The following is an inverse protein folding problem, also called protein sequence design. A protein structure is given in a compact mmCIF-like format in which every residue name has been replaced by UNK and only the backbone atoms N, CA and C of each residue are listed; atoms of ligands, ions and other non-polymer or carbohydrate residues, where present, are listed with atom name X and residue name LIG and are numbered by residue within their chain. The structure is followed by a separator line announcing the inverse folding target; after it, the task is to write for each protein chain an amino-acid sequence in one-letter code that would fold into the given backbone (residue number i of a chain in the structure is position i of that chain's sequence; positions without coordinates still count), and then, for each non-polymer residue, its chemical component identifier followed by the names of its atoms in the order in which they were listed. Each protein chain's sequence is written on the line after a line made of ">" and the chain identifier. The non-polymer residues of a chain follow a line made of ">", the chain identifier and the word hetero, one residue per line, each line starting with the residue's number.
data_IF_949401145018
#
_entry.id   IF_949401145018
#
_cell.length_a   1.000
_cell.length_b   1.000
_cell.length_c   1.000
_cell.angle_alpha   90.00
_cell.angle_beta   90.00
_cell.angle_gamma   90.00
#
_symmetry.space_group_name_H-M   'P 1'
#
loop_
_entity.id
_entity.type
_entity.pdbx_description
1 polymer ?
#
# COMPACT_ATOMS: atom_id res chain seq x y z
N UNK A 1 8.92 45.89 -39.19
CA UNK A 1 7.85 45.36 -39.44
C UNK A 1 6.87 45.20 -38.01
N UNK A 2 5.68 44.92 -38.78
CA UNK A 2 3.95 45.62 -37.25
C UNK A 2 4.33 43.88 -36.45
N UNK A 3 3.86 44.53 -34.56
CA UNK A 3 2.78 44.81 -34.52
C UNK A 3 3.31 45.18 -32.48
N UNK A 4 2.61 45.94 -32.39
CA UNK A 4 1.90 46.67 -30.84
C UNK A 4 1.91 45.57 -29.72
N UNK A 5 1.84 46.33 -28.73
CA UNK A 5 1.91 47.48 -27.70
C UNK A 5 0.26 46.95 -26.85
N UNK A 6 0.68 46.79 -25.83
CA UNK A 6 -0.19 47.60 -24.93
C UNK A 6 0.21 46.83 -23.18
N UNK A 7 0.82 47.29 -22.24
CA UNK A 7 0.50 48.33 -21.27
C UNK A 7 0.26 47.72 -20.05
N UNK A 8 1.58 48.09 -18.88
CA UNK A 8 1.26 48.98 -17.74
C UNK A 8 1.54 47.94 -16.44
N UNK A 9 2.65 47.88 -15.92
CA UNK A 9 2.97 48.90 -14.61
C UNK A 9 2.60 47.97 -13.32
N UNK A 10 4.25 47.87 -12.31
CA UNK A 10 3.87 47.78 -10.86
C UNK A 10 4.77 46.60 -10.92
N UNK A 11 5.67 45.86 -9.84
CA UNK A 11 6.54 46.85 -9.02
C UNK A 11 7.38 45.48 -8.50
N UNK A 12 8.71 45.53 -8.84
CA UNK A 12 9.98 45.47 -7.99
C UNK A 12 9.92 44.85 -6.23
N UNK A 13 10.70 43.74 -5.71
CA UNK A 13 11.86 43.37 -5.31
C UNK A 13 12.38 42.26 -5.38
N UNK A 14 13.78 42.17 -5.79
CA UNK A 14 14.91 41.09 -5.33
C UNK A 14 14.98 41.02 -4.09
N UNK A 15 14.85 39.94 -3.25
CA UNK A 15 16.44 39.24 -2.38
C UNK A 15 16.49 37.57 -3.02
N UNK A 16 17.85 37.91 -3.44
CA UNK A 16 18.60 36.53 -3.00
C UNK A 16 18.85 35.79 -1.73
N UNK A 17 18.58 34.74 -1.51
CA UNK A 17 19.58 34.33 -0.25
C UNK A 17 19.23 33.09 -0.82
N UNK A 18 20.74 32.65 -1.28
CA UNK A 18 21.04 30.95 -1.52
C UNK A 18 21.03 30.94 0.27
N UNK A 19 20.25 29.76 0.51
CA UNK A 19 20.61 28.65 1.52
C UNK A 19 20.44 27.67 0.87
N UNK A 20 21.30 27.03 0.16
CA UNK A 20 21.51 25.21 -0.22
C UNK A 20 22.33 24.89 1.08
N UNK A 21 21.46 24.75 1.92
CA UNK A 21 21.86 23.62 2.77
C UNK A 21 21.01 22.31 2.53
N UNK A 22 22.01 21.18 1.87
CA UNK A 22 21.37 19.51 2.13
C UNK A 22 21.29 19.17 2.93
N UNK A 23 19.99 19.51 3.50
CA UNK A 23 19.42 17.98 4.49
C UNK A 23 18.74 17.02 3.38
N UNK A 24 19.93 16.07 3.57
CA UNK A 24 19.25 14.70 3.00
C UNK A 24 18.16 14.42 3.74
N UNK A 25 16.93 14.46 3.88
CA UNK A 25 16.17 13.24 4.24
C UNK A 25 16.36 12.04 3.60
N UNK A 26 16.45 11.30 4.11
CA UNK A 26 16.73 9.49 3.82
C UNK A 26 15.55 9.45 4.05
N UNK A 27 15.22 8.53 2.42
CA UNK A 27 14.19 7.53 2.44
C UNK A 27 12.85 7.27 3.39
N UNK A 28 11.81 7.80 3.44
CA UNK A 28 10.60 7.40 4.50
C UNK A 28 10.45 6.59 4.02
N UNK A 29 10.56 5.38 4.31
CA UNK A 29 9.79 3.96 3.80
C UNK A 29 9.66 2.74 4.84
N UNK A 30 8.47 2.46 4.93
CA UNK A 30 7.97 1.69 6.47
C UNK A 30 9.40 0.71 6.97
N UNK A 31 9.45 0.34 7.93
CA UNK A 31 10.23 -0.69 8.84
C UNK A 31 9.32 -1.54 9.61
N UNK A 32 10.23 -3.08 9.15
CA UNK A 32 9.63 -4.49 10.14
C UNK A 32 11.01 -4.63 11.13
N UNK A 33 10.89 -4.66 12.38
CA UNK A 33 12.02 -4.66 13.11
C UNK A 33 11.63 -6.42 13.31
N UNK A 34 12.65 -6.94 12.81
CA UNK A 34 12.93 -8.68 13.63
C UNK A 34 14.10 -8.67 14.48
N UNK A 35 14.08 -9.44 15.30
CA UNK A 35 15.15 -9.59 16.64
C UNK A 35 16.62 -10.12 15.51
N UNK A 36 17.71 -9.64 16.45
CA UNK A 36 18.95 -9.82 15.90
C UNK A 36 19.74 -9.90 16.72
N UNK A 37 20.60 -11.50 16.71
CA UNK A 37 21.62 -11.81 17.40
C UNK A 37 22.71 -10.83 17.72
N UNK A 38 23.15 -10.32 18.79
CA UNK A 38 24.33 -9.69 19.42
C UNK A 38 25.73 -10.62 19.40
N UNK A 39 26.44 -10.34 18.26
CA UNK A 39 27.61 -10.29 18.19
C UNK A 39 28.67 -9.57 19.14
N UNK A 40 29.11 -10.21 19.99
CA UNK A 40 30.17 -9.22 20.91
C UNK A 40 31.31 -8.57 20.11
N UNK A 41 31.13 -7.28 20.93
CA UNK A 41 32.47 -6.50 20.84
C UNK A 41 32.61 -5.96 22.18
N UNK A 42 32.99 -6.15 23.22
CA UNK A 42 33.48 -6.04 24.55
C UNK A 42 33.15 -4.63 24.93
N UNK A 43 32.79 -4.78 25.92
CA UNK A 43 33.41 -4.81 27.40
C UNK A 43 32.20 -4.56 28.71
N UNK A 44 32.14 -5.86 29.43
CA UNK A 44 31.88 -6.00 30.52
C UNK A 44 30.64 -6.55 31.06
N UNK A 45 29.62 -7.60 31.26
CA UNK A 45 28.68 -7.97 31.96
C UNK A 45 29.19 -7.85 33.65
N UNK A 46 29.06 -7.16 34.42
CA UNK A 46 28.56 -7.90 35.78
C UNK A 46 27.18 -8.09 35.92
N UNK A 47 26.86 -9.60 36.24
CA UNK A 47 25.16 -9.94 37.17
C UNK A 47 25.57 -9.95 38.18
N UNK A 48 24.62 -9.44 38.37
CA UNK A 48 24.47 -9.61 39.98
C UNK A 48 23.04 -10.49 40.66
N UNK A 49 23.12 -11.26 41.09
CA UNK A 49 21.91 -12.43 41.56
C UNK A 49 20.70 -12.33 42.53
N UNK A 50 19.87 -12.30 41.56
CA UNK A 50 18.24 -12.77 42.34
C UNK A 50 18.50 -13.23 43.87
N UNK A 51 17.98 -12.41 44.65
CA UNK A 51 17.97 -12.80 46.17
C UNK A 51 16.70 -12.58 46.60
N UNK A 52 16.11 -13.19 47.64
CA UNK A 52 14.65 -13.74 47.67
C UNK A 52 13.76 -11.66 48.30
N UNK A 53 12.75 -11.94 48.31
CA UNK A 53 11.80 -11.65 48.80
C UNK A 53 10.65 -11.75 48.31
N UNK A 54 9.83 -12.60 48.06
CA UNK A 54 8.30 -12.85 48.06
C UNK A 54 7.55 -12.06 48.82
N UNK A 55 6.78 -11.15 49.00
CA UNK A 55 5.47 -11.04 50.30
C UNK A 55 4.39 -10.13 49.57
N UNK A 56 3.93 -10.44 49.38
CA UNK A 56 1.71 -10.82 49.23
C UNK A 56 1.31 -9.24 49.05
N UNK A 57 0.49 -8.88 48.30
CA UNK A 57 -0.71 -8.24 48.26
C UNK A 57 -1.63 -9.28 47.11
N UNK A 58 -2.30 -10.14 48.32
CA UNK A 58 -3.70 -10.68 47.31
C UNK A 58 -4.77 -10.60 48.16
N UNK A 59 -5.60 -9.59 48.06
CA UNK A 59 -7.26 -9.50 48.37
C UNK A 59 -7.40 -8.82 47.16
N UNK A 60 -8.64 -8.22 46.99
CA UNK A 60 -10.37 -9.72 46.78
C UNK A 60 -11.02 -8.41 45.69
N UNK A 61 -11.31 -9.62 44.49
CA UNK A 61 -12.58 -8.91 43.83
C UNK A 61 -12.58 -9.56 42.47
N UNK A 62 -12.73 -10.91 41.84
CA UNK A 62 -13.08 -11.83 41.09
C UNK A 62 -14.66 -11.32 41.00
N UNK A 63 -15.08 -11.04 39.94
CA UNK A 63 -16.33 -11.38 39.60
C UNK A 63 -17.41 -9.99 40.30
N UNK A 64 -17.91 -9.07 39.27
CA UNK A 64 -19.09 -8.36 39.08
C UNK A 64 -19.18 -8.03 37.80
N UNK A 65 -20.10 -9.26 36.82
CA UNK A 65 -20.46 -8.36 35.50
C UNK A 65 -21.32 -7.02 35.93
N UNK A 66 -21.01 -5.62 35.53
CA UNK A 66 -21.43 -4.51 35.58
C UNK A 66 -20.46 -3.85 34.46
N UNK A 67 -22.18 -3.65 33.60
CA UNK A 67 -21.65 -2.95 32.52
C UNK A 67 -20.44 -2.02 32.72
N UNK A 68 -19.20 -2.38 31.48
CA UNK A 68 -17.58 -1.83 31.62
C UNK A 68 -17.62 -0.35 30.97
N UNK A 69 -18.16 0.47 31.60
CA UNK A 69 -17.97 1.67 30.72
C UNK A 69 -16.94 2.22 31.19
N UNK A 70 -15.66 2.15 30.14
CA UNK A 70 -14.48 2.82 29.92
C UNK A 70 -14.71 4.53 30.44
N UNK A 71 -13.62 5.04 30.99
CA UNK A 71 -13.56 6.34 31.52
C UNK A 71 -12.40 7.12 30.77
N UNK A 72 -13.14 8.82 30.83
CA UNK A 72 -12.14 9.35 29.89
C UNK A 72 -11.40 10.79 31.73
N UNK A 73 -9.89 10.06 31.46
CA UNK A 73 -9.44 10.94 32.75
C UNK A 73 -9.05 12.23 31.87
N UNK A 74 -9.34 13.09 32.24
CA UNK A 74 -8.41 14.64 31.95
C UNK A 74 -7.32 14.83 32.74
N UNK A 75 -6.23 15.11 32.49
CA UNK A 75 -4.88 15.43 33.55
C UNK A 75 -4.53 16.81 32.64
N UNK A 76 -4.02 17.69 33.73
CA UNK A 76 -3.81 19.04 33.31
C UNK A 76 -2.33 18.78 34.21
N UNK A 77 -1.12 19.53 34.25
CA UNK A 77 -0.28 19.71 34.98
C UNK A 77 -0.38 20.71 35.85
N UNK A 78 0.37 20.97 37.41
CA UNK A 78 -0.20 21.94 37.91
C UNK A 78 0.40 23.19 37.35
N UNK A 79 -0.89 24.43 37.19
CA UNK A 79 0.49 25.42 37.01
C UNK A 79 0.74 26.41 37.19
N UNK A 80 1.31 25.92 38.58
CA UNK A 80 2.33 26.39 39.73
C UNK A 80 3.81 25.50 39.97
N UNK A 81 3.52 24.24 39.59
CA UNK A 81 4.54 23.29 39.29
C UNK A 81 3.95 22.35 38.97
N UNK A 82 4.80 22.10 37.34
CA UNK A 82 4.66 21.77 36.32
C UNK A 82 5.34 19.94 36.62
N UNK A 83 6.47 19.75 38.04
CA UNK A 83 7.20 19.03 37.89
C UNK A 83 6.78 17.94 38.49
N UNK A 84 6.56 16.55 37.74
CA UNK A 84 5.81 15.86 38.13
C UNK A 84 6.66 14.97 39.44
N UNK A 85 7.72 15.23 39.58
CA UNK A 85 8.63 14.62 40.94
C UNK A 85 7.66 15.22 42.14
N UNK A 86 7.79 16.75 41.93
CA UNK A 86 7.38 17.68 43.07
C UNK A 86 5.55 17.28 43.63
N UNK A 87 5.12 17.33 42.74
CA UNK A 87 3.75 17.17 42.40
C UNK A 87 2.87 15.95 41.32
N UNK A 88 2.97 14.54 41.65
CA UNK A 88 2.36 14.10 40.50
C UNK A 88 0.87 13.75 40.19
N UNK A 89 0.67 14.07 39.01
CA UNK A 89 -0.70 14.30 38.46
C UNK A 89 -0.69 13.13 37.91
N UNK A 90 0.04 12.85 37.21
CA UNK A 90 0.19 11.47 35.88
C UNK A 90 -0.28 10.58 36.22
N UNK A 91 0.88 9.83 37.29
CA UNK A 91 0.99 8.53 37.30
C UNK A 91 -0.40 8.28 38.42
N UNK A 92 -0.58 8.96 39.46
CA UNK A 92 -2.25 8.89 39.80
C UNK A 92 -3.31 8.55 38.97
N UNK A 93 -3.27 9.35 38.19
CA UNK A 93 -4.41 9.05 36.81
C UNK A 93 -4.34 7.58 36.48
N UNK A 94 -3.37 7.18 36.16
CA UNK A 94 -2.69 5.76 35.83
C UNK A 94 -3.28 4.98 36.56
N UNK A 95 -2.99 5.30 37.93
CA UNK A 95 -2.90 4.27 38.66
C UNK A 95 -4.72 4.22 39.36
N UNK A 96 -5.40 5.11 39.13
CA UNK A 96 -6.40 5.04 39.06
C UNK A 96 -7.66 4.52 38.02
N UNK A 97 -7.26 4.81 37.09
CA UNK A 97 -7.30 4.27 36.31
C UNK A 97 -7.81 2.66 35.54
N UNK A 98 -9.10 1.82 34.99
CA UNK A 98 -9.32 0.44 34.77
C UNK A 98 -8.41 0.28 33.51
N UNK A 99 -8.22 -1.24 32.89
CA UNK A 99 -8.34 -1.65 31.72
C UNK A 99 -9.41 -1.18 31.06
N UNK A 100 -8.69 -0.66 29.79
CA UNK A 100 -10.00 -0.10 28.68
C UNK A 100 -9.62 1.51 28.65
N UNK A 101 -9.30 2.44 29.90
CA UNK A 101 -9.85 3.89 30.16
C UNK A 101 -8.63 4.34 29.21
N UNK A 102 -9.16 5.47 28.79
CA UNK A 102 -8.48 6.45 28.00
C UNK A 102 -8.12 8.10 29.28
N UNK A 103 -7.13 8.27 29.11
CA UNK A 103 -6.21 9.14 29.90
C UNK A 103 -5.89 9.88 28.67
N UNK A 104 -6.28 11.62 28.92
CA UNK A 104 -6.08 12.64 27.82
C UNK A 104 -5.12 13.46 28.79
N UNK A 105 -3.63 13.57 28.19
CA UNK A 105 -2.67 14.08 28.66
C UNK A 105 -3.19 15.90 27.99
N UNK A 106 -3.29 17.23 28.66
CA UNK A 106 -3.18 18.51 28.33
C UNK A 106 -2.37 19.66 28.82
N UNK A 107 -1.14 19.59 28.03
CA UNK A 107 -0.29 21.11 28.74
C UNK A 107 1.37 20.27 29.06
N UNK A 108 1.91 20.90 29.48
CA UNK A 108 3.81 20.66 29.58
C UNK A 108 3.85 19.72 31.30
N UNK A 109 4.27 18.20 30.78
CA UNK A 109 4.70 17.56 32.08
C UNK A 109 6.21 17.72 32.03
N UNK A 110 6.82 18.01 32.99
CA UNK A 110 7.79 18.00 33.06
C UNK A 110 8.95 16.98 34.14
N UNK A 111 10.46 16.70 34.57
CA UNK A 111 10.41 15.75 34.99
C UNK A 111 9.67 14.11 35.47
N UNK A 112 9.22 13.79 34.29
CA UNK A 112 8.52 12.68 33.91
C UNK A 112 8.85 11.16 34.23
N UNK A 113 8.19 9.98 35.12
CA UNK A 113 8.28 8.61 35.12
C UNK A 113 7.19 8.10 35.25
N UNK A 114 6.55 7.58 34.23
CA UNK A 114 5.06 6.70 34.20
C UNK A 114 5.30 5.44 34.06
N UNK A 115 4.90 4.66 34.53
CA UNK A 115 4.75 3.07 34.34
C UNK A 115 3.40 2.64 34.16
N UNK A 116 3.11 2.29 32.82
CA UNK A 116 1.83 1.32 32.22
C UNK A 116 1.86 0.21 32.66
N UNK A 117 0.50 -0.18 33.53
CA UNK A 117 0.81 -1.27 33.89
C UNK A 117 -0.30 -2.00 33.67
N UNK A 118 -1.42 -1.86 32.73
CA UNK A 118 -2.61 -2.22 32.79
C UNK A 118 -2.55 -1.86 31.32
N UNK A 119 -3.97 -2.01 30.04
CA UNK A 119 -4.07 -1.64 28.89
C UNK A 119 -4.95 -0.17 28.66
N UNK A 120 -4.36 0.84 28.31
CA UNK A 120 -4.75 2.28 28.71
C UNK A 120 -4.77 2.63 27.45
N UNK A 121 -5.37 3.57 26.99
CA UNK A 121 -5.45 4.48 25.66
C UNK A 121 -4.79 6.18 26.31
N UNK A 122 -3.62 6.60 25.88
CA UNK A 122 -3.03 7.68 26.86
C UNK A 122 -2.90 8.52 25.60
N UNK A 123 -3.41 9.22 25.35
CA UNK A 123 -3.74 10.39 24.10
C UNK A 123 -3.27 12.01 24.77
N UNK A 124 -2.20 12.85 24.21
CA UNK A 124 -1.96 14.17 24.08
C UNK A 124 -2.87 15.23 23.66
N UNK A 125 -3.63 16.18 23.97
CA UNK A 125 -4.13 17.17 23.45
C UNK A 125 -2.71 17.94 22.27
N UNK A 126 -3.13 18.56 21.65
CA UNK A 126 -1.57 19.30 20.52
C UNK A 126 -1.27 19.67 21.15
N UNK A 127 0.19 20.11 20.82
CA UNK A 127 1.36 20.95 21.47
C UNK A 127 1.33 20.22 23.05
N UNK A 128 0.79 19.36 23.93
CA UNK A 128 1.17 18.44 24.55
C UNK A 128 2.68 18.21 24.49
N UNK A 129 3.32 18.57 26.04
CA UNK A 129 4.80 17.99 25.67
C UNK A 129 5.31 17.03 27.10
N UNK A 130 5.95 16.05 27.47
CA UNK A 130 6.57 15.78 28.25
C UNK A 130 8.39 15.78 28.39
N UNK A 131 8.92 15.70 29.37
CA UNK A 131 9.96 15.88 29.66
C UNK A 131 10.43 14.38 30.42
N UNK A 132 12.23 14.44 30.62
CA UNK A 132 12.54 13.21 31.39
C UNK A 132 13.03 13.91 32.67
N UNK A 133 13.22 13.02 33.97
CA UNK A 133 13.77 13.60 34.99
C UNK A 133 15.42 13.24 34.72
N UNK A 134 16.28 14.20 35.42
CA UNK A 134 17.35 13.95 35.78
C UNK A 134 18.06 13.21 37.08
N UNK A 135 17.18 12.73 38.03
CA UNK A 135 17.69 12.13 39.03
C UNK A 135 16.12 10.90 39.24
N UNK A 136 16.66 10.30 39.78
CA UNK A 136 15.50 8.88 41.09
C UNK A 136 16.07 7.55 39.39
N UNK A 137 15.69 6.42 41.10
CA UNK A 137 15.89 5.39 39.95
C UNK A 137 14.02 5.25 39.85
N UNK A 138 14.11 4.35 38.88
CA UNK A 138 12.71 4.12 39.03
C UNK A 138 12.38 3.10 39.64
N UNK A 139 10.65 3.43 40.49
CA UNK A 139 10.19 2.44 41.27
C UNK A 139 10.20 1.22 41.13
N UNK A 140 10.49 0.49 39.97
CA UNK A 140 10.43 -0.78 40.29
C UNK A 140 11.84 -1.13 40.26
N UNK A 141 13.09 -0.55 40.84
CA UNK A 141 14.41 -0.72 41.26
C UNK A 141 14.92 -1.06 40.07
N UNK A 142 14.97 -1.04 38.52
CA UNK A 142 15.56 -0.53 37.50
C UNK A 142 16.33 0.64 37.53
N UNK A 143 17.61 0.66 37.01
CA UNK A 143 18.29 1.53 36.86
C UNK A 143 18.23 2.65 34.89
N UNK A 144 17.00 2.16 34.61
CA UNK A 144 16.47 2.68 33.38
C UNK A 144 15.89 3.87 34.07
N UNK A 145 16.45 5.17 32.88
CA UNK A 145 15.79 6.15 33.47
C UNK A 145 15.29 6.57 31.44
N UNK A 146 13.65 7.46 32.06
CA UNK A 146 13.12 7.39 30.57
C UNK A 146 11.37 7.99 31.24
N UNK A 147 10.67 8.30 30.25
CA UNK A 147 9.39 8.62 30.45
C UNK A 147 7.89 7.80 30.50
N UNK A 148 8.08 6.94 29.80
CA UNK A 148 6.95 6.28 29.74
C UNK A 148 7.68 4.56 29.71
N UNK A 149 6.90 3.85 30.86
CA UNK A 149 7.48 2.66 30.44
C UNK A 149 6.45 1.52 30.92
N UNK A 150 5.88 0.55 29.84
CA UNK A 150 4.72 -0.27 29.15
C UNK A 150 5.25 -1.49 29.95
N UNK A 151 4.52 -1.71 30.94
CA UNK A 151 4.93 -3.34 31.30
C UNK A 151 4.21 -4.53 30.89
N UNK A 152 4.61 -5.59 30.66
CA UNK A 152 3.87 -6.89 30.19
C UNK A 152 2.37 -7.03 30.76
N UNK A 153 1.58 -6.14 31.30
CA UNK A 153 0.03 -6.45 31.92
C UNK A 153 -0.68 -4.72 31.00
N UNK A 154 0.81 -3.69 30.69
CA UNK A 154 0.50 -2.71 29.74
C UNK A 154 0.18 -3.32 28.66
N UNK A 155 -0.35 -4.41 28.01
CA UNK A 155 -0.51 -5.06 26.82
C UNK A 155 -1.66 -4.27 26.10
N UNK A 156 -1.70 -3.81 24.87
CA UNK A 156 -2.72 -3.13 23.98
C UNK A 156 -3.19 -2.14 24.28
N UNK A 157 -1.94 -1.06 25.04
CA UNK A 157 -1.94 0.03 25.00
C UNK A 157 -1.92 1.05 24.06
N UNK A 158 -2.11 1.99 23.81
CA UNK A 158 -1.98 3.08 22.69
C UNK A 158 -1.63 4.31 23.77
N UNK A 159 -0.36 4.71 22.67
CA UNK A 159 -0.06 6.28 23.22
C UNK A 159 0.16 7.43 21.92
N UNK A 160 -0.31 8.44 22.15
CA UNK A 160 -0.71 9.18 21.17
C UNK A 160 -0.32 10.58 21.06
N UNK A 161 0.32 11.22 20.07
CA UNK A 161 0.04 12.66 19.73
C UNK A 161 1.40 13.33 20.96
N UNK A 162 2.32 12.48 22.04
CA UNK A 162 3.21 13.46 22.72
C UNK A 162 4.12 14.22 21.74
N UNK A 163 4.41 15.23 22.24
CA UNK A 163 6.04 15.60 21.87
C UNK A 163 6.62 15.23 23.39
N UNK A 164 7.92 14.92 22.36
CA UNK A 164 9.14 14.49 23.85
C UNK A 164 10.39 15.52 23.86
N UNK A 165 10.64 15.94 25.02
CA UNK A 165 11.66 17.67 24.71
C UNK A 165 12.23 16.93 25.97
N UNK A 166 13.71 17.10 25.82
CA UNK A 166 14.70 17.69 26.45
C UNK A 166 14.96 18.66 26.62
N UNK A 167 14.87 20.00 27.81
CA UNK A 167 15.27 21.14 27.75
C UNK A 167 16.10 21.38 28.65
N UNK A 168 16.89 20.33 29.72
CA UNK A 168 17.30 20.97 30.82
C UNK A 168 19.02 20.35 31.13
N UNK A 169 20.08 21.60 31.59
CA UNK A 169 21.52 21.38 31.68
C UNK A 169 21.77 20.79 33.04
N UNK A 170 23.35 20.62 32.75
CA UNK A 170 23.86 20.43 34.12
C UNK A 170 23.83 19.84 35.51
N UNK A 171 23.27 18.43 35.43
CA UNK A 171 24.14 17.57 36.16
C UNK A 171 25.31 16.72 36.21
N UNK A 172 26.59 17.23 36.48
CA UNK A 172 28.01 16.47 36.69
C UNK A 172 27.42 15.02 37.43
N UNK A 173 27.40 13.99 36.89
CA UNK A 173 28.55 12.47 37.68
C UNK A 173 28.37 11.34 37.03
N UNK A 174 26.94 11.05 36.19
CA UNK A 174 27.18 10.20 35.18
C UNK A 174 26.22 9.96 33.68
N UNK A 175 26.83 9.52 33.17
CA UNK A 175 26.44 9.26 31.88
C UNK A 175 25.65 8.20 31.65
N UNK A 176 24.44 8.92 31.11
CA UNK A 176 22.96 8.19 31.07
C UNK A 176 22.49 8.46 29.50
N UNK A 177 22.13 7.25 29.15
CA UNK A 177 21.21 7.62 27.65
C UNK A 177 19.63 7.14 28.06
N UNK A 178 18.99 8.69 28.25
CA UNK A 178 17.38 8.48 28.90
C UNK A 178 16.87 7.73 27.59
N UNK A 179 15.44 6.72 27.96
CA UNK A 179 14.44 6.64 26.91
C UNK A 179 13.25 7.55 27.04
N UNK A 180 12.43 7.54 25.59
CA UNK A 180 11.01 8.22 25.47
C UNK A 180 10.39 7.44 26.29
N UNK A 181 10.09 5.92 25.51
CA UNK A 181 8.99 4.87 25.76
C UNK A 181 9.84 3.71 25.74
N UNK A 182 9.64 2.46 26.94
CA UNK A 182 10.41 1.42 27.17
C UNK A 182 8.96 0.79 27.12
N UNK A 183 9.53 -0.63 26.35
CA UNK A 183 8.17 -1.69 26.03
C UNK A 183 8.96 -2.63 27.01
N UNK A 184 8.81 -3.24 27.79
CA UNK A 184 9.32 -4.71 28.43
C UNK A 184 8.51 -5.90 28.62
N UNK A 185 8.37 -6.90 27.80
CA UNK A 185 6.66 -8.08 27.98
C UNK A 185 5.85 -7.76 27.51
N UNK A 186 5.78 -6.58 26.88
CA UNK A 186 4.23 -6.10 26.52
C UNK A 186 3.83 -6.40 24.93
N UNK A 187 2.37 -6.70 24.53
CA UNK A 187 1.94 -7.12 23.06
C UNK A 187 1.34 -5.94 22.95
N UNK A 188 0.93 -5.99 21.51
CA UNK A 188 -0.08 -5.06 21.15
C UNK A 188 -0.05 -3.77 20.99
N UNK A 189 1.07 -3.27 21.47
CA UNK A 189 1.48 -1.18 21.69
C UNK A 189 1.13 -0.62 20.07
N UNK A 190 0.71 -0.12 20.55
CA UNK A 190 0.80 1.41 19.38
C UNK A 190 1.46 3.00 19.75
N UNK A 191 1.98 2.77 19.37
CA UNK A 191 2.85 4.44 19.32
C UNK A 191 2.75 5.34 17.81
N UNK A 192 1.68 5.95 18.45
CA UNK A 192 0.94 7.10 17.10
C UNK A 192 1.40 8.33 17.47
N UNK A 193 1.70 9.12 16.09
CA UNK A 193 1.77 10.47 16.15
C UNK A 193 2.83 11.33 17.30
N UNK A 194 4.13 10.37 17.55
CA UNK A 194 4.93 11.03 18.65
C UNK A 194 5.91 11.62 17.53
N UNK A 195 6.56 12.84 19.05
CA UNK A 195 7.51 14.23 18.09
C UNK A 195 8.77 13.44 18.82
N UNK A 196 9.92 12.96 18.98
CA UNK A 196 11.26 12.76 19.53
C UNK A 196 12.18 13.94 19.07
N UNK A 197 11.76 14.72 19.76
CA UNK A 197 13.03 16.65 19.22
C UNK A 197 13.81 16.34 20.35
N UNK A 198 15.15 15.94 20.24
CA UNK A 198 16.13 16.59 21.17
C UNK A 198 16.94 17.38 20.70
N UNK A 199 16.91 19.21 21.66
CA UNK A 199 17.93 19.80 20.85
C UNK A 199 19.47 19.46 21.75
N UNK A 200 20.46 19.49 21.15
CA UNK A 200 21.70 19.05 21.46
C UNK A 200 22.18 20.26 22.62
N UNK A 201 22.75 20.14 23.36
CA UNK A 201 23.10 20.83 24.95
C UNK A 201 24.67 21.19 24.32
N UNK A 202 24.97 22.42 24.04
CA UNK A 202 26.45 23.27 23.98
C UNK A 202 26.87 22.54 25.14
N UNK A 203 27.59 21.91 25.41
CA UNK A 203 28.68 21.59 26.72
C UNK A 203 30.01 21.80 26.10
N UNK A 204 30.60 22.59 27.04
CA UNK A 204 32.01 22.78 26.93
C UNK A 204 32.79 22.05 27.27
N UNK A 205 31.92 20.73 28.26
CA UNK A 205 33.12 19.80 29.17
C UNK A 205 32.94 18.10 28.42
N UNK A 206 31.69 18.20 27.79
CA UNK A 206 31.68 16.38 27.44
C UNK A 206 31.40 16.69 25.89
N UNK A 207 31.79 15.46 25.34
CA UNK A 207 31.31 15.66 24.22
C UNK A 207 29.79 15.46 24.32
N UNK A 208 28.93 16.46 23.37
CA UNK A 208 26.95 16.44 22.60
C UNK A 208 26.78 15.55 22.03
N UNK A 209 27.32 14.45 21.83
CA UNK A 209 27.33 13.03 21.19
C UNK A 209 27.22 12.56 22.19
N UNK A 210 27.36 12.25 23.44
CA UNK A 210 27.81 11.42 24.65
C UNK A 210 26.14 11.54 25.00
N UNK A 211 25.04 12.61 24.94
CA UNK A 211 24.01 12.64 25.33
C UNK A 211 22.74 12.50 24.58
N UNK A 212 22.97 11.92 23.43
CA UNK A 212 21.13 11.48 22.49
C UNK A 212 20.74 10.51 23.24
N UNK A 213 19.36 10.80 22.57
CA UNK A 213 18.26 9.94 23.75
C UNK A 213 17.89 8.75 22.91
N UNK A 214 17.32 7.69 23.87
CA UNK A 214 17.01 6.30 23.02
C UNK A 214 15.59 6.29 22.80
N UNK A 215 14.90 6.62 21.83
CA UNK A 215 13.31 7.51 21.62
C UNK A 215 12.57 6.06 22.14
N UNK A 216 13.25 5.10 21.96
CA UNK A 216 12.02 3.95 21.90
C UNK A 216 12.95 2.49 22.09
N UNK A 217 12.49 2.10 23.20
CA UNK A 217 13.15 0.72 23.32
C UNK A 217 12.04 -0.39 23.84
N UNK A 218 11.87 -1.41 22.86
CA UNK A 218 11.18 -2.54 22.74
C UNK A 218 12.01 -3.82 23.49
N UNK A 219 11.76 -4.48 24.61
CA UNK A 219 12.44 -5.63 24.83
C UNK A 219 11.30 -6.50 24.88
N UNK A 220 11.40 -7.59 24.49
CA UNK A 220 10.70 -9.39 25.34
C UNK A 220 9.30 -8.93 25.04
N UNK A 221 8.99 -8.37 23.58
CA UNK A 221 7.94 -7.62 22.97
C UNK A 221 6.82 -8.50 21.58
N UNK A 222 6.14 -8.22 21.85
CA UNK A 222 5.33 -8.57 20.36
C UNK A 222 4.51 -7.45 19.89
N UNK A 223 4.37 -7.46 18.32
CA UNK A 223 3.34 -6.73 17.81
C UNK A 223 2.87 -5.29 18.23
N UNK A 224 4.21 -5.03 18.45
CA UNK A 224 4.36 -3.32 18.15
C UNK A 224 4.80 -2.83 17.32
N UNK A 225 3.52 -1.17 16.94
CA UNK A 225 3.04 -0.49 15.86
C UNK A 225 3.65 0.81 16.54
N UNK A 226 4.38 1.49 15.51
CA UNK A 226 4.69 2.69 15.75
C UNK A 226 4.35 3.33 14.14
N UNK A 227 3.78 4.36 14.59
CA UNK A 227 3.09 5.34 13.28
C UNK A 227 2.96 6.80 13.22
N UNK A 228 3.84 7.42 12.17
CA UNK A 228 4.15 8.72 11.97
C UNK A 228 4.78 9.33 12.81
N UNK A 229 5.77 8.88 13.28
CA UNK A 229 6.89 8.85 14.56
C UNK A 229 7.88 9.99 13.64
N UNK A 230 8.09 11.02 14.25
CA UNK A 230 8.93 12.57 14.00
C UNK A 230 10.63 11.80 15.00
N UNK A 231 11.52 11.54 14.54
CA UNK A 231 12.60 11.77 15.03
C UNK A 231 13.80 12.79 14.77
N UNK A 232 14.64 13.11 15.34
CA UNK A 232 14.88 14.52 15.18
C UNK A 232 16.00 14.63 16.80
N UNK A 233 17.39 14.31 16.26
CA UNK A 233 18.96 14.53 17.05
C UNK A 233 18.52 13.39 17.93
N UNK A 234 18.30 12.11 17.50
CA UNK A 234 17.85 10.95 18.64
C UNK A 234 19.76 9.87 18.47
N UNK A 235 20.05 9.25 19.68
CA UNK A 235 21.06 8.15 19.75
C UNK A 235 20.76 6.77 18.45
N UNK A 236 19.40 6.46 18.95
CA UNK A 236 18.63 5.10 17.80
C UNK A 236 17.25 6.05 17.15
N UNK A 237 16.63 4.89 16.46
CA UNK A 237 15.37 5.19 15.60
C UNK A 237 14.43 4.58 16.80
N UNK A 238 14.42 3.50 17.10
CA UNK A 238 13.80 2.01 17.96
C UNK A 238 14.66 0.87 18.04
N UNK A 239 14.88 0.33 19.19
CA UNK A 239 15.97 -0.33 20.14
C UNK A 239 14.92 -1.91 20.20
N UNK A 240 14.78 -2.61 19.23
CA UNK A 240 14.48 -4.00 19.39
C UNK A 240 15.28 -4.97 19.77
N UNK A 241 15.05 -5.27 21.06
CA UNK A 241 16.14 -6.54 22.03
C UNK A 241 14.88 -7.62 22.29
N UNK A 242 15.14 -8.68 21.66
CA UNK A 242 14.23 -10.11 21.71
C UNK A 242 12.87 -10.44 21.45
N UNK A 243 12.31 -9.14 20.41
CA UNK A 243 11.36 -8.85 20.06
C UNK A 243 10.66 -9.00 18.67
N UNK A 244 9.28 -9.68 18.47
CA UNK A 244 9.00 -9.72 17.49
C UNK A 244 7.52 -8.79 16.70
N UNK A 245 7.49 -8.71 15.12
CA UNK A 245 6.43 -7.77 14.86
C UNK A 245 6.40 -6.31 15.07
N UNK A 246 8.02 -5.80 15.21
CA UNK A 246 7.86 -4.35 15.60
C UNK A 246 8.01 -3.39 14.35
N UNK A 247 6.66 -2.87 13.97
CA UNK A 247 6.79 -2.24 12.83
C UNK A 247 7.12 -0.29 13.42
N UNK A 248 7.53 0.12 12.36
CA UNK A 248 7.50 1.45 12.26
C UNK A 248 7.18 1.82 11.17
N UNK A 249 5.72 2.88 11.43
CA UNK A 249 5.21 3.29 9.59
C UNK A 249 5.84 4.77 9.65
N UNK A 250 5.77 5.51 8.36
CA UNK A 250 5.49 6.36 7.69
C UNK A 250 6.72 7.54 8.71
N UNK A 251 8.20 6.94 9.24
CA UNK A 251 9.00 7.98 9.92
C UNK A 251 9.71 9.09 9.34
N UNK A 252 9.81 9.83 10.32
CA UNK A 252 10.10 11.19 9.30
C UNK A 252 11.50 11.35 10.46
N UNK A 253 13.02 11.55 9.83
CA UNK A 253 13.74 11.18 10.17
C UNK A 253 15.10 12.70 10.09
N UNK A 254 15.16 13.47 11.30
CA UNK A 254 16.12 14.42 10.78
C UNK A 254 17.77 14.41 11.97
N UNK A 255 19.18 14.58 11.42
CA UNK A 255 20.15 14.61 12.38
C UNK A 255 20.40 13.33 13.69
N UNK A 256 20.06 12.41 13.50
CA UNK A 256 20.06 11.33 14.08
C UNK A 256 21.03 9.74 13.86
N UNK A 257 21.38 9.72 14.67
CA UNK A 257 22.69 8.53 14.53
C UNK A 257 21.95 7.36 13.91
N UNK A 258 22.65 7.24 13.09
CA UNK A 258 21.99 5.58 12.85
C UNK A 258 22.78 4.25 12.90
N UNK A 259 22.81 4.37 14.06
CA UNK A 259 23.75 2.86 14.92
C UNK A 259 23.18 1.32 14.30
N UNK A 260 22.85 1.29 12.98
CA UNK A 260 23.13 -0.15 12.19
C UNK A 260 21.22 -0.28 12.37
N UNK A 261 20.36 -0.13 11.64
CA UNK A 261 19.06 -0.85 10.80
C UNK A 261 19.29 -2.03 10.18
N UNK A 262 19.48 -3.26 11.05
CA UNK A 262 19.44 -4.00 9.97
C UNK A 262 17.57 -4.25 9.75
N UNK A 263 17.49 -3.94 8.71
CA UNK A 263 15.93 -4.10 8.52
C UNK A 263 15.48 -5.62 8.24
N UNK A 264 14.44 -6.13 8.67
CA UNK A 264 14.34 -7.67 8.43
C UNK A 264 13.78 -7.69 6.79
N UNK A 265 14.74 -8.02 5.68
CA UNK A 265 14.71 -7.87 4.36
C UNK A 265 13.07 -8.32 3.95
N UNK A 266 12.22 -7.34 3.85
CA UNK A 266 11.26 -7.38 3.44
C UNK A 266 11.67 -7.93 1.63
N UNK A 267 11.31 -8.59 0.96
CA UNK A 267 11.83 -8.93 -0.37
C UNK A 267 10.70 -8.05 -1.30
N UNK A 268 10.92 -7.51 -2.29
CA UNK A 268 10.22 -7.30 -2.97
C UNK A 268 9.47 -7.95 -3.42
N UNK A 269 8.45 -8.20 -4.28
CA UNK A 269 7.67 -8.74 -5.09
C UNK A 269 7.48 -8.35 -6.49
N UNK A 270 7.27 -9.50 -7.36
CA UNK A 270 7.03 -9.16 -8.68
C UNK A 270 6.12 -9.69 -9.16
N UNK A 271 5.44 -9.08 -9.72
CA UNK A 271 4.03 -9.75 -10.77
C UNK A 271 4.38 -9.66 -12.06
N UNK A 272 4.45 -10.77 -12.89
CA UNK A 272 4.94 -11.16 -13.98
C UNK A 272 3.13 -11.87 -14.43
N UNK A 273 3.25 -11.21 -16.00
CA UNK A 273 1.34 -11.40 -16.71
C UNK A 273 1.99 -10.93 -17.85
N UNK A 274 1.83 -11.43 -19.41
CA UNK A 274 1.76 -11.00 -20.72
C UNK A 274 0.38 -10.94 -21.14
N UNK A 275 0.53 -10.12 -22.07
CA UNK A 275 -0.44 -9.72 -23.03
C UNK A 275 -0.84 -10.69 -23.21
N UNK A 276 -2.41 -10.82 -23.64
CA UNK A 276 -2.38 -11.80 -24.68
C UNK A 276 -3.45 -11.88 -25.76
N UNK A 277 -3.24 -12.66 -26.71
CA UNK A 277 -3.82 -12.20 -27.99
C UNK A 277 -4.61 -13.36 -28.01
N UNK A 278 -6.36 -13.22 -28.70
CA UNK A 278 -7.04 -14.16 -29.33
C UNK A 278 -7.90 -13.96 -30.24
N UNK A 279 -8.72 -14.11 -30.31
CA UNK A 279 -9.43 -14.05 -31.39
C UNK A 279 -10.94 -14.19 -30.47
N UNK A 280 -12.10 -13.41 -31.38
CA UNK A 280 -13.76 -13.11 -31.02
C UNK A 280 -14.14 -15.11 -30.68
N UNK A 281 -14.76 -15.35 -29.61
CA UNK A 281 -15.17 -16.74 -29.00
C UNK A 281 -13.80 -17.85 -28.61
N UNK A 282 -12.94 -17.59 -29.30
CA UNK A 282 -11.49 -18.33 -28.38
C UNK A 282 -11.83 -18.25 -27.04
N UNK A 283 -11.60 -19.29 -26.36
CA UNK A 283 -11.51 -19.77 -24.98
C UNK A 283 -10.06 -19.29 -24.39
N UNK A 284 -9.27 -19.06 -23.89
CA UNK A 284 -7.95 -18.80 -23.41
C UNK A 284 -7.83 -18.21 -21.67
N UNK A 285 -6.32 -18.73 -21.39
CA UNK A 285 -6.37 -18.61 -19.60
C UNK A 285 -5.21 -17.47 -20.09
N UNK A 286 -5.54 -16.23 -19.20
CA UNK A 286 -4.79 -15.34 -18.45
C UNK A 286 -3.74 -16.16 -17.25
N UNK A 287 -2.43 -16.29 -17.38
CA UNK A 287 -1.57 -16.63 -16.29
C UNK A 287 -0.87 -15.57 -15.67
N UNK A 288 -0.95 -15.74 -14.00
CA UNK A 288 -0.35 -14.25 -13.66
C UNK A 288 0.85 -15.08 -12.92
N UNK A 289 1.95 -14.75 -12.25
CA UNK A 289 2.93 -15.20 -11.43
C UNK A 289 3.36 -14.41 -10.54
N UNK A 290 3.40 -14.60 -9.32
CA UNK A 290 4.13 -13.62 -8.60
C UNK A 290 5.50 -14.41 -7.96
N UNK A 291 6.55 -13.74 -7.53
CA UNK A 291 7.96 -14.12 -7.56
C UNK A 291 8.40 -12.89 -6.15
N UNK A 292 9.46 -13.50 -5.61
CA UNK A 292 9.97 -12.37 -4.89
C UNK A 292 11.73 -11.96 -5.76
N UNK A 293 12.02 -11.52 -4.54
CA UNK A 293 13.40 -10.95 -5.15
C UNK A 293 14.37 -11.71 -5.91
N UNK A 294 14.83 -12.66 -5.75
CA UNK A 294 15.13 -13.80 -5.87
C UNK A 294 14.69 -14.69 -7.45
N UNK A 295 14.04 -14.30 -7.56
CA UNK A 295 12.87 -15.05 -8.83
C UNK A 295 12.32 -16.14 -8.14
N UNK A 296 12.06 -16.84 -6.72
CA UNK A 296 11.55 -17.30 -6.39
C UNK A 296 9.56 -17.44 -6.13
N UNK A 297 9.18 -18.96 -6.52
CA UNK A 297 7.39 -18.29 -6.61
C UNK A 297 6.93 -18.23 -5.11
N UNK A 298 6.22 -17.50 -5.14
CA UNK A 298 5.58 -16.84 -3.94
C UNK A 298 4.01 -17.55 -3.87
N UNK A 299 3.72 -18.57 -2.98
CA UNK A 299 3.11 -19.65 -3.12
C UNK A 299 1.46 -19.16 -2.34
N UNK A 300 0.44 -19.71 -2.26
CA UNK A 300 -0.57 -19.27 -1.30
C UNK A 300 -0.94 -17.98 -1.10
N UNK A 301 -0.96 -16.73 -1.81
CA UNK A 301 -1.29 -15.10 -1.48
C UNK A 301 -2.37 -15.09 -2.69
N UNK A 302 -3.15 -14.09 -2.39
CA UNK A 302 -4.13 -13.62 -3.44
C UNK A 302 -3.68 -12.60 -3.79
N UNK A 303 -3.62 -12.73 -4.74
CA UNK A 303 -3.52 -11.53 -5.94
C UNK A 303 -4.85 -11.00 -6.44
N UNK A 304 -5.18 -9.41 -6.60
CA UNK A 304 -6.38 -8.99 -6.88
C UNK A 304 -6.28 -8.59 -8.96
N UNK A 305 -7.49 -9.04 -9.23
CA UNK A 305 -7.14 -8.57 -10.37
C UNK A 305 -8.38 -7.61 -11.02
N UNK A 306 -8.25 -6.84 -11.82
CA UNK A 306 -9.67 -6.15 -12.12
C UNK A 306 -8.98 -5.76 -13.95
N UNK A 307 -10.35 -6.68 -14.48
CA UNK A 307 -10.78 -6.54 -16.03
C UNK A 307 -12.08 -5.85 -15.86
N UNK A 308 -12.16 -5.03 -17.26
CA UNK A 308 -13.46 -4.58 -17.55
C UNK A 308 -14.38 -3.72 -16.18
N UNK A 309 -13.64 -2.93 -15.32
CA UNK A 309 -14.26 -2.76 -14.09
C UNK A 309 -14.52 -3.74 -12.88
N UNK A 310 -14.36 -4.72 -13.14
CA UNK A 310 -14.73 -5.65 -12.21
C UNK A 310 -13.72 -6.75 -11.78
N UNK A 311 -13.14 -6.54 -10.05
CA UNK A 311 -12.34 -6.82 -9.53
C UNK A 311 -12.90 -8.56 -9.53
N UNK A 312 -11.41 -9.69 -9.50
CA UNK A 312 -11.58 -10.77 -8.87
C UNK A 312 -10.20 -11.12 -8.44
N UNK A 313 -10.26 -11.87 -7.20
CA UNK A 313 -8.92 -12.21 -6.11
C UNK A 313 -9.41 -13.96 -6.65
N UNK A 314 -7.60 -14.07 -6.47
CA UNK A 314 -7.08 -15.24 -7.22
C UNK A 314 -6.05 -15.68 -6.34
N UNK A 315 -5.55 -17.11 -6.22
CA UNK A 315 -5.04 -17.76 -5.14
C UNK A 315 -3.45 -18.03 -6.10
N UNK A 316 -2.79 -17.71 -5.30
CA UNK A 316 -1.09 -18.27 -6.21
C UNK A 316 -1.06 -19.68 -5.54
N UNK A 317 -0.50 -20.70 -6.61
CA UNK A 317 -0.37 -22.25 -6.24
C UNK A 317 0.87 -22.33 -5.68
N UNK A 318 1.09 -23.93 -5.71
CA UNK A 318 2.83 -24.07 -5.02
C UNK A 318 3.78 -23.50 -6.45
N UNK A 319 3.42 -22.99 -7.04
CA UNK A 319 4.35 -22.08 -8.18
C UNK A 319 4.55 -20.59 -8.74
N UNK A 320 3.86 -20.34 -7.27
CA UNK A 320 3.52 -19.23 -7.29
C UNK A 320 2.20 -18.50 -8.46
N UNK A 321 1.73 -19.58 -9.07
CA UNK A 321 1.04 -19.19 -10.27
C UNK A 321 -0.52 -19.00 -10.38
N UNK A 322 -1.43 -17.77 -10.55
CA UNK A 322 -2.61 -17.99 -10.68
C UNK A 322 -3.30 -17.87 -12.41
N UNK A 323 -4.58 -18.22 -12.74
CA UNK A 323 -4.97 -18.09 -13.78
C UNK A 323 -6.09 -17.59 -13.62
N UNK A 324 -6.98 -17.15 -14.59
CA UNK A 324 -7.99 -16.44 -14.94
C UNK A 324 -8.94 -17.01 -16.59
N UNK A 325 -9.59 -17.69 -16.30
CA UNK A 325 -10.16 -18.17 -17.97
C UNK A 325 -10.90 -16.78 -18.36
N UNK A 326 -10.74 -16.87 -19.68
CA UNK A 326 -11.07 -15.80 -20.74
C UNK A 326 -11.91 -15.82 -21.76
N UNK A 327 -12.96 -15.19 -22.29
CA UNK A 327 -13.70 -15.61 -23.58
C UNK A 327 -14.29 -14.03 -23.80
N UNK A 328 -14.01 -13.84 -24.75
CA UNK A 328 -15.32 -12.62 -25.75
C UNK A 328 -15.96 -12.86 -26.60
N UNK A 329 -17.09 -12.14 -26.82
CA UNK A 329 -17.70 -11.98 -28.09
C UNK A 329 -17.73 -11.19 -29.17
N UNK A 330 -17.04 -10.12 -28.55
CA UNK A 330 -16.58 -8.90 -29.63
C UNK A 330 -14.94 -8.83 -29.47
N UNK A 331 -14.70 -8.08 -30.60
CA UNK A 331 -13.37 -7.49 -30.42
C UNK A 331 -12.97 -6.25 -29.81
N UNK A 332 -12.44 -6.51 -29.05
CA UNK A 332 -11.78 -5.16 -28.34
C UNK A 332 -10.79 -5.30 -27.83
N UNK A 333 -10.10 -4.52 -27.05
CA UNK A 333 -8.86 -4.67 -26.46
C UNK A 333 -9.46 -4.09 -25.08
N UNK A 334 -9.05 -4.99 -23.90
CA UNK A 334 -9.62 -5.18 -22.30
C UNK A 334 -7.75 -4.67 -21.62
N UNK A 335 -7.91 -4.12 -21.07
CA UNK A 335 -7.10 -3.47 -19.83
C UNK A 335 -6.97 -4.51 -19.17
N UNK A 336 -6.22 -4.81 -18.05
CA UNK A 336 -5.95 -6.20 -16.84
C UNK A 336 -4.78 -4.98 -16.25
N UNK A 337 -5.30 -5.02 -14.58
CA UNK A 337 -4.85 -4.83 -13.79
C UNK A 337 -4.43 -5.37 -12.83
N UNK A 338 -3.30 -5.67 -11.95
CA UNK A 338 -2.99 -7.04 -10.71
C UNK A 338 -2.24 -6.27 -10.20
N UNK A 339 -2.69 -6.25 -8.29
CA UNK A 339 -2.12 -5.97 -7.38
C UNK A 339 -1.81 -7.15 -6.54
N UNK A 340 -0.74 -6.71 -5.65
CA UNK A 340 -0.73 -7.99 -4.71
C UNK A 340 -0.54 -7.14 -3.41
N UNK A 341 -1.07 -6.73 -2.52
CA UNK A 341 -1.00 -6.12 -1.26
C UNK A 341 0.38 -5.63 -0.55
N UNK A 342 1.09 -7.07 -0.77
CA UNK A 342 2.25 -6.82 -0.08
C UNK A 342 1.96 -8.19 1.34
N UNK A 343 2.71 -8.71 2.33
CA UNK A 343 2.53 -8.85 3.74
C UNK A 343 3.70 -8.85 4.43
N UNK A 344 3.96 -9.17 5.59
CA UNK A 344 5.03 -9.13 6.49
C UNK A 344 6.17 -10.01 5.92
N UNK A 345 6.47 -10.50 4.72
CA UNK A 345 7.78 -10.57 4.23
C UNK A 345 7.61 -10.61 2.92
N UNK A 346 7.17 -9.94 2.11
CA UNK A 346 6.92 -9.12 0.60
C UNK A 346 6.10 -7.85 0.70
N UNK A 347 7.12 -7.08 -0.30
CA UNK A 347 6.55 -5.41 -0.40
C UNK A 347 5.31 -5.87 -1.05
N UNK A 348 4.30 -5.37 -1.44
CA UNK A 348 3.25 -4.84 -2.37
C UNK A 348 3.55 -4.73 -3.21
N UNK A 349 3.30 -5.65 -4.88
CA UNK A 349 3.65 -5.16 -6.18
C UNK A 349 2.14 -4.99 -6.83
N UNK A 350 2.63 -4.29 -8.03
CA UNK A 350 1.06 -4.10 -9.25
C UNK A 350 1.98 -4.64 -10.77
N UNK A 351 1.15 -4.71 -11.45
CA UNK A 351 0.98 -5.05 -12.72
C UNK A 351 0.18 -4.71 -13.79
N UNK A 352 0.42 -4.65 -15.11
CA UNK A 352 -0.53 -4.25 -15.93
C UNK A 352 -0.25 -5.45 -17.27
N UNK A 353 -1.53 -5.41 -17.90
CA UNK A 353 -1.25 -5.88 -19.40
C UNK A 353 -2.32 -5.18 -19.95
N UNK A 354 -2.56 -6.21 -21.10
CA UNK A 354 -4.24 -6.00 -22.36
C UNK A 354 -4.57 -7.24 -22.87
N UNK A 355 -5.51 -8.19 -23.17
CA UNK A 355 -6.30 -8.53 -23.66
C UNK A 355 -6.52 -8.34 -24.99
N UNK A 356 -5.99 -8.33 -26.19
CA UNK A 356 -6.57 -8.03 -27.28
C UNK A 356 -7.27 -9.26 -28.09
N UNK A 357 -8.11 -8.75 -28.05
CA UNK A 357 -9.41 -9.48 -29.11
C UNK A 357 -9.64 -9.29 -30.51
N UNK A 358 -9.05 -10.00 -31.45
CA UNK A 358 -9.18 -9.72 -32.37
C UNK A 358 -10.15 -10.49 -33.73
N UNK A 359 -10.87 -9.63 -34.68
CA UNK A 359 -11.68 -10.08 -35.09
C UNK A 359 -11.09 -11.27 -35.93
N UNK A 360 -12.06 -12.51 -36.39
CA UNK A 360 -11.80 -13.27 -36.80
C UNK A 360 -11.76 -13.40 -38.79
N UNK A 361 -11.46 -13.72 -39.26
CA UNK A 361 -10.84 -13.87 -41.10
C UNK A 361 -11.86 -14.36 -41.49
N UNK A 362 -12.50 -13.73 -42.66
CA UNK A 362 -13.32 -14.36 -43.22
C UNK A 362 -13.12 -14.36 -45.09
N UNK A 363 -13.70 -15.39 -45.02
CA UNK A 363 -14.15 -15.14 -46.79
C UNK A 363 -15.31 -15.88 -47.49
N UNK A 364 -15.17 -14.54 -48.39
CA UNK A 364 -16.16 -15.00 -49.82
C UNK A 364 -15.83 -15.77 -50.31
N UNK A 365 -16.90 -16.87 -51.36
CA UNK A 365 -17.04 -16.86 -52.30
C UNK A 365 -19.03 -16.65 -53.22
N UNK A 366 -18.25 -16.36 -54.71
CA UNK A 366 -19.50 -16.23 -55.66
C UNK A 366 -19.41 -17.24 -56.74
N UNK A 367 -20.22 -17.75 -57.60
CA UNK A 367 -20.51 -18.40 -58.50
C UNK A 367 -20.58 -17.56 -59.57
N UNK A 368 -19.26 -17.73 -61.36
CA UNK A 368 -19.95 -17.25 -62.02
C UNK A 368 -21.12 -17.81 -62.73
N UNK A 369 -21.79 -16.19 -62.54
CA UNK A 369 -23.20 -16.36 -63.09
C UNK A 369 -23.74 -15.86 -64.41
N UNK A 370 -24.72 -16.45 -65.15
CA UNK A 370 -25.59 -15.39 -65.99
C UNK A 370 -27.35 -15.98 -65.86
N UNK A 371 -28.00 -15.02 -66.40
CA UNK A 371 -29.47 -14.54 -66.19
C UNK A 371 -29.76 -14.03 -67.51
N UNK A 372 -31.59 -14.34 -67.33
CA UNK A 372 -32.08 -13.35 -69.16
C UNK A 372 -32.46 -12.14 -68.31
N UNK A 373 -32.20 -11.31 -69.36
CA UNK A 373 -33.44 -9.67 -69.11
C UNK A 373 -34.37 -9.61 -68.25
N UNK A 374 -35.00 -8.85 -67.74
CA UNK A 374 -36.20 -8.76 -66.45
C UNK A 374 -36.13 -9.54 -65.86
N UNK A 375 -36.00 -10.91 -65.75
CA UNK A 375 -36.04 -11.90 -64.73
C UNK A 375 -35.15 -11.67 -63.15
N UNK A 376 -35.73 -11.79 -62.80
CA UNK A 376 -34.71 -12.37 -60.96
C UNK A 376 -33.96 -13.50 -61.43
N UNK A 377 -32.68 -13.35 -60.82
CA UNK A 377 -31.97 -14.45 -60.80
C UNK A 377 -31.69 -14.19 -59.40
N UNK A 378 -31.45 -15.76 -58.38
CA UNK A 378 -30.88 -15.55 -56.88
C UNK A 378 -29.22 -16.20 -57.43
N UNK A 379 -28.63 -15.39 -56.75
CA UNK A 379 -26.96 -15.41 -56.78
C UNK A 379 -26.94 -16.13 -55.24
N UNK A 380 -26.50 -17.17 -55.17
CA UNK A 380 -25.75 -17.77 -53.94
C UNK A 380 -23.91 -17.76 -53.36
N UNK A 381 -24.29 -16.65 -52.81
CA UNK A 381 -22.97 -16.22 -52.15
C UNK A 381 -22.53 -16.94 -50.94
N UNK A 382 -21.55 -17.53 -51.09
CA UNK A 382 -20.82 -18.13 -49.29
C UNK A 382 -19.77 -17.22 -48.66
N UNK A 383 -20.07 -17.47 -47.17
CA UNK A 383 -19.37 -16.33 -46.06
C UNK A 383 -19.04 -17.65 -45.31
N UNK A 384 -17.66 -17.20 -45.48
CA UNK A 384 -17.33 -18.39 -44.54
C UNK A 384 -16.04 -18.29 -43.65
N UNK A 385 -16.11 -18.62 -42.34
CA UNK A 385 -14.16 -18.10 -41.35
C UNK A 385 -13.93 -19.04 -40.75
N UNK A 386 -12.60 -19.75 -41.11
CA UNK A 386 -11.86 -20.89 -40.76
C UNK A 386 -12.58 -21.91 -41.16
N UNK A 387 -13.21 -22.46 -42.46
CA UNK A 387 -14.09 -23.45 -43.31
C UNK A 387 -15.54 -23.50 -42.43
N UNK A 388 -15.86 -23.12 -41.41
CA UNK A 388 -17.14 -22.69 -41.19
C UNK A 388 -18.14 -21.57 -41.39
N UNK A 389 -19.23 -22.17 -41.44
CA UNK A 389 -20.63 -21.03 -41.87
C UNK A 389 -20.47 -19.63 -41.04
N UNK A 390 -19.97 -18.53 -41.26
CA UNK A 390 -20.79 -17.63 -40.95
C UNK A 390 -22.40 -17.17 -41.12
N UNK A 391 -23.34 -16.99 -40.28
CA UNK A 391 -24.66 -16.99 -40.29
C UNK A 391 -25.52 -15.51 -39.84
N UNK A 392 -26.45 -15.63 -40.63
CA UNK A 392 -27.39 -14.50 -40.25
C UNK A 392 -26.32 -12.66 -40.57
N UNK A 393 -25.70 -13.00 -41.18
CA UNK A 393 -24.85 -11.77 -41.81
C UNK A 393 -25.24 -10.95 -43.29
N UNK A 394 -25.61 -9.99 -43.63
CA UNK A 394 -25.95 -9.09 -44.35
C UNK A 394 -24.61 -9.05 -45.31
N UNK A 395 -24.65 -9.80 -46.88
CA UNK A 395 -24.18 -9.65 -47.64
C UNK A 395 -24.74 -8.52 -48.96
N UNK A 396 -23.72 -7.82 -49.65
CA UNK A 396 -24.39 -6.71 -50.48
C UNK A 396 -23.77 -6.84 -51.93
N UNK A 397 -24.62 -6.98 -53.04
CA UNK A 397 -23.86 -7.09 -54.17
C UNK A 397 -24.34 -5.76 -54.74
N UNK A 398 -23.04 -4.86 -55.66
CA UNK A 398 -23.37 -3.99 -56.41
C UNK A 398 -23.40 -4.36 -58.11
N UNK A 399 -23.77 -4.00 -58.40
CA UNK A 399 -23.81 -4.21 -59.96
C UNK A 399 -24.26 -3.20 -60.96
N UNK A 400 -24.15 -2.85 -61.72
CA UNK A 400 -24.53 -1.39 -63.25
C UNK A 400 -25.28 -0.42 -62.06
N UNK A 401 -24.57 -0.28 -61.11
CA UNK A 401 -25.12 1.21 -60.09
C UNK A 401 -26.01 0.68 -59.51
N UNK A 402 -26.91 -0.41 -58.75
CA UNK A 402 -27.95 -0.94 -58.17
C UNK A 402 -27.44 -1.61 -56.83
N UNK A 403 -28.09 -1.86 -55.77
CA UNK A 403 -27.37 -2.23 -54.94
C UNK A 403 -28.38 -3.30 -54.04
N UNK A 404 -27.98 -4.67 -54.05
CA UNK A 404 -29.46 -5.80 -53.68
C UNK A 404 -28.33 -6.39 -52.46
N UNK A 405 -29.01 -6.80 -51.87
CA UNK A 405 -28.80 -7.49 -50.09
C UNK A 405 -29.37 -8.57 -50.07
N UNK A 406 -28.81 -9.69 -49.26
CA UNK A 406 -29.51 -10.65 -48.30
C UNK A 406 -28.62 -11.17 -47.01
N UNK A 407 -29.27 -11.98 -46.55
CA UNK A 407 -28.88 -12.62 -45.52
C UNK A 407 -27.92 -14.21 -45.39
N UNK A 408 -27.21 -14.30 -44.86
CA UNK A 408 -26.72 -15.47 -44.69
C UNK A 408 -27.67 -16.51 -43.96
N UNK A 409 -27.70 -17.78 -44.23
CA UNK A 409 -28.54 -18.89 -43.53
C UNK A 409 -27.45 -19.67 -42.97
N UNK A 410 -28.28 -20.79 -42.14
CA UNK A 410 -27.21 -21.82 -41.31
C UNK A 410 -26.21 -22.25 -41.67
N UNK A 411 -26.03 -22.30 -43.70
CA UNK A 411 -25.25 -22.90 -44.28
C UNK A 411 -23.92 -21.82 -44.44
N UNK A 412 -24.20 -20.85 -44.07
CA UNK A 412 -23.43 -19.40 -44.42
C UNK A 412 -23.84 -19.22 -45.83
N UNK A 413 -24.56 -19.23 -46.39
CA UNK A 413 -24.88 -19.30 -47.99
C UNK A 413 -26.33 -17.81 -47.92
N UNK A 414 -25.61 -16.73 -48.49
CA UNK A 414 -26.71 -15.87 -48.79
C UNK A 414 -27.38 -15.59 -49.99
N UNK A 415 -28.44 -16.01 -51.00
CA UNK A 415 -29.53 -15.90 -51.90
C UNK A 415 -29.55 -14.53 -52.23
N UNK A 416 -28.78 -13.74 -53.12
CA UNK A 416 -29.28 -12.54 -53.14
C UNK A 416 -29.72 -12.46 -54.54
N UNK A 417 -31.26 -11.94 -54.78
CA UNK A 417 -31.91 -11.49 -55.91
C UNK A 417 -31.85 -10.15 -56.72
N UNK A 418 -31.20 -10.83 -57.77
CA UNK A 418 -30.86 -9.61 -58.83
C UNK A 418 -31.51 -9.47 -59.64
N UNK A 419 -32.11 -8.27 -60.17
CA UNK A 419 -32.83 -8.05 -61.69
C UNK A 419 -32.50 -7.36 -62.57
N UNK A 420 -31.56 -7.35 -63.63
CA UNK A 420 -31.00 -6.44 -64.71
C UNK A 420 -32.22 -6.15 -65.98
N UNK A 421 -32.40 -4.77 -66.20
CA UNK A 421 -32.79 -4.12 -67.41
C UNK A 421 -31.98 -4.01 -69.05
N UNK A 422 -31.31 -4.35 -68.92
CA UNK A 422 -29.86 -4.10 -69.71
C UNK A 422 -29.45 -5.36 -70.09
N UNK A 423 -29.30 -5.91 -71.49
CA UNK A 423 -28.69 -7.26 -71.91
C UNK A 423 -26.42 -6.48 -72.17
N UNK A 424 -25.91 -7.49 -71.57
CA UNK A 424 -24.50 -7.07 -71.67
C UNK A 424 -23.74 -8.12 -70.27
N UNK A 425 -22.83 -7.80 -70.18
CA UNK A 425 -21.88 -8.15 -69.01
C UNK A 425 -21.44 -7.28 -68.22
N UNK A 426 -22.15 -7.15 -66.73
CA UNK A 426 -21.56 -6.57 -66.02
C UNK A 426 -20.87 -6.91 -65.20
N UNK A 427 -19.81 -5.93 -64.55
CA UNK A 427 -19.23 -6.40 -63.50
C UNK A 427 -19.37 -6.33 -62.25
N UNK A 428 -19.63 -6.85 -61.29
CA UNK A 428 -20.01 -7.06 -59.82
C UNK A 428 -19.12 -6.95 -58.10
N UNK A 429 -19.68 -6.24 -57.69
CA UNK A 429 -18.79 -6.31 -56.38
C UNK A 429 -19.48 -6.85 -55.37
N UNK A 430 -19.06 -8.09 -54.48
CA UNK A 430 -20.03 -8.71 -53.40
C UNK A 430 -18.74 -8.02 -52.31
N UNK A 431 -19.73 -7.80 -51.34
CA UNK A 431 -19.28 -7.22 -50.07
C UNK A 431 -20.00 -8.30 -48.57
N UNK A 432 -19.09 -8.21 -48.05
CA UNK A 432 -19.82 -8.40 -46.03
C UNK A 432 -18.58 -6.98 -45.68
N UNK A 433 -19.53 -6.15 -45.15
CA UNK A 433 -19.10 -5.66 -44.28
C UNK A 433 -18.04 -5.33 -43.35
N UNK A 434 -17.97 -6.83 -42.58
CA UNK A 434 -17.73 -7.33 -41.08
C UNK A 434 -18.68 -6.30 -40.02
N UNK A 435 -18.36 -6.92 -38.74
CA UNK A 435 -18.86 -6.64 -37.42
C UNK A 435 -17.95 -6.42 -36.58
N UNK A 436 -18.33 -6.43 -35.31
CA UNK A 436 -17.79 -6.72 -34.20
C UNK A 436 -16.99 -7.80 -33.72
N UNK A 437 -17.14 -9.07 -34.43
CA UNK A 437 -16.67 -10.31 -34.91
C UNK A 437 -15.71 -10.91 -35.88
N UNK A 438 -16.17 -10.70 -37.05
CA UNK A 438 -15.30 -10.41 -38.13
C UNK A 438 -14.83 -9.26 -39.22
N UNK A 439 -13.91 -9.84 -39.51
CA UNK A 439 -12.69 -8.95 -40.46
C UNK A 439 -14.10 -8.65 -42.00
N UNK A 440 -14.12 -7.17 -43.02
CA UNK A 440 -14.49 -7.43 -43.70
C UNK A 440 -14.03 -7.63 -45.12
N UNK A 441 -14.82 -8.39 -45.94
CA UNK A 441 -14.27 -8.95 -47.19
C UNK A 441 -14.99 -8.67 -48.03
N UNK A 442 -14.22 -8.47 -49.52
CA UNK A 442 -15.15 -8.23 -50.80
C UNK A 442 -14.38 -8.81 -52.04
N UNK A 443 -15.50 -9.49 -53.05
CA UNK A 443 -14.72 -10.01 -54.17
C UNK A 443 -15.58 -9.70 -55.67
N UNK A 444 -14.87 -9.50 -56.37
CA UNK A 444 -15.55 -9.13 -57.53
C UNK A 444 -15.79 -10.15 -58.73
N UNK A 445 -16.68 -10.37 -59.29
CA UNK A 445 -16.94 -11.04 -60.80
C UNK A 445 -17.68 -10.37 -61.65
N UNK A 446 -17.92 -11.39 -62.99
CA UNK A 446 -18.68 -10.95 -64.01
C UNK A 446 -20.35 -11.92 -64.28
N UNK A 447 -21.21 -11.03 -64.41
CA UNK A 447 -22.68 -11.28 -64.43
C UNK A 447 -22.95 -10.87 -65.95
N UNK A 448 -23.26 -11.98 -66.84
CA UNK A 448 -23.80 -11.95 -68.11
C UNK A 448 -25.57 -12.25 -68.25
N UNK A 449 -25.85 -10.81 -68.54
CA UNK A 449 -27.86 -11.33 -68.80
C UNK A 449 -27.72 -11.57 -70.47
N UNK A 450 -28.54 -12.14 -70.78
CA UNK A 450 -28.51 -12.56 -72.04
C UNK A 450 -30.48 -12.26 -72.39
N UNK A 451 -30.34 -12.37 -73.63
CA UNK A 451 -32.42 -12.34 -74.25
C UNK A 451 -32.89 -13.51 -73.42
#
# INVERSE_FOLDING_TARGET
>A
MKFNRITLIFLILIISLTFIGTVSAEDSSNLNLTSIEIKDSSSNPEIISLDEDVEKIADESCCSDANDTHQTWIVEPDPTNPNQVQKPTVQPAIDSAKDGDTIILNGTFVHCHFTINKNLTIIATPGTTVGVCPHHNHPSGSSNYGIFYITEQGSGTVLDGFGFTNGFFNMAYDVFNPFGVFIDGASNVELRNLVFNWTAVQSTSYDPDDFKFNPVIVKDSNNITLTNIFFNNTNSLVSNINSTNVNLLNPSIISSEISKVDVGKVSNSTIVLSDLNIKVGDSSKLLITLFDDNNNPIANKTISLIIDGKTTDLITDGNGSASLAIKYASAATHYVFVSFLGDESNKPSVANSKIVVSKKTTAISAPKSSLKVKKVKKIAITLKSNGKAVTNKKITIKVNGKTFSAKTNSKGIAYVKVKLTKKGTFKYTVKFAGDNAFKSVSKTGKLTVKK
#
